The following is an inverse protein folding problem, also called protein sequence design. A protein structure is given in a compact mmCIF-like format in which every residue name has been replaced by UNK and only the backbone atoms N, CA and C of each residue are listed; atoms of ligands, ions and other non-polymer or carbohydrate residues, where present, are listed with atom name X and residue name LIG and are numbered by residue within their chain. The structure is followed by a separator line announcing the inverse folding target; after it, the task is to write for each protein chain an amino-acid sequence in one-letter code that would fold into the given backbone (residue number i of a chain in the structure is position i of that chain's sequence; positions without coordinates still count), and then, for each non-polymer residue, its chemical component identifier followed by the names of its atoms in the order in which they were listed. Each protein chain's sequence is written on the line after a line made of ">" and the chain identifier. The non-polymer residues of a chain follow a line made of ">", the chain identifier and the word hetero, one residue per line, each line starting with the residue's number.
data_IF_082571043348
#
_entry.id   IF_082571043348
#
_cell.length_a   1.000
_cell.length_b   1.000
_cell.length_c   1.000
_cell.angle_alpha   90.00
_cell.angle_beta   90.00
_cell.angle_gamma   90.00
#
_symmetry.space_group_name_H-M   'P 1'
#
loop_
_entity.id
_entity.type
_entity.pdbx_description
1 polymer ?
#
# COMPACT_ATOMS: atom_id res chain seq x y z
N UNK A 1 10.82 57.73 -15.92
CA UNK A 1 9.38 57.29 -16.82
C UNK A 1 9.15 55.72 -16.79
N UNK A 2 8.30 55.44 -16.30
CA UNK A 2 7.72 54.62 -15.47
C UNK A 2 7.21 53.25 -14.92
N UNK A 3 6.57 52.75 -14.15
CA UNK A 3 5.51 51.80 -13.67
C UNK A 3 5.67 50.04 -13.99
N UNK A 4 6.45 49.81 -13.04
CA UNK A 4 5.47 48.63 -11.88
C UNK A 4 3.73 48.46 -11.97
N UNK A 5 4.24 47.49 -12.36
CA UNK A 5 2.55 46.67 -12.36
C UNK A 5 2.46 45.28 -12.04
N UNK A 6 2.54 45.11 -10.53
CA UNK A 6 2.13 43.54 -10.02
C UNK A 6 1.07 43.10 -10.50
N UNK A 7 1.23 41.87 -11.72
CA UNK A 7 -0.26 40.92 -11.64
C UNK A 7 -0.43 39.98 -10.19
N UNK A 8 -1.07 40.30 -9.47
CA UNK A 8 -1.23 39.17 -8.30
C UNK A 8 -3.04 39.32 -9.47
N UNK A 9 -3.03 37.88 -9.66
CA UNK A 9 -4.20 37.19 -9.80
C UNK A 9 -4.30 35.77 -10.66
N UNK A 10 -4.36 34.69 -10.19
CA UNK A 10 -5.29 34.10 -9.65
C UNK A 10 -5.51 32.74 -8.73
N UNK A 11 -5.64 32.64 -7.93
CA UNK A 11 -5.43 31.30 -6.71
C UNK A 11 -6.51 30.55 -7.20
N UNK A 12 -6.97 29.66 -8.08
CA UNK A 12 -7.63 29.21 -8.19
C UNK A 12 -8.09 27.91 -6.84
N UNK A 13 -8.75 28.02 -5.82
CA UNK A 13 -9.03 27.36 -5.20
C UNK A 13 -9.94 26.50 -5.78
N UNK A 14 -9.35 25.24 -5.67
CA UNK A 14 -10.28 24.37 -6.00
C UNK A 14 -11.04 23.72 -4.79
N UNK A 15 -12.30 23.17 -4.58
CA UNK A 15 -12.94 22.88 -3.59
C UNK A 15 -11.90 22.07 -2.99
N UNK A 16 -12.78 21.24 -1.45
CA UNK A 16 -12.09 19.83 -0.61
C UNK A 16 -12.95 18.81 -1.52
N UNK A 17 -12.30 18.53 -2.37
CA UNK A 17 -12.65 17.30 -3.17
C UNK A 17 -13.66 16.54 -1.90
N UNK A 18 -14.79 16.15 -1.35
CA UNK A 18 -15.48 15.51 -0.63
C UNK A 18 -15.15 14.19 -1.11
N UNK A 19 -14.37 13.49 -0.30
CA UNK A 19 -14.00 12.02 -0.17
C UNK A 19 -14.56 11.02 -1.73
N UNK A 20 -13.67 11.26 -2.59
CA UNK A 20 -13.34 10.50 -3.55
C UNK A 20 -13.39 9.25 -3.08
N UNK A 21 -14.01 7.86 -3.59
CA UNK A 21 -14.29 6.49 -2.96
C UNK A 21 -12.59 5.87 -3.44
N UNK A 22 -11.95 5.63 -1.79
CA UNK A 22 -10.18 5.61 -1.88
C UNK A 22 -10.71 4.16 -3.14
N UNK A 23 -10.07 4.12 -4.40
CA UNK A 23 -9.26 2.99 -4.95
C UNK A 23 -9.25 1.73 -4.24
N UNK A 24 -9.85 0.86 -4.27
CA UNK A 24 -9.81 -0.66 -3.84
C UNK A 24 -8.60 -0.82 -3.68
N UNK A 25 -7.57 -0.99 -2.31
CA UNK A 25 -6.62 -1.35 -2.47
C UNK A 25 -5.90 -2.60 -3.14
N UNK A 26 -4.83 -2.94 -3.06
CA UNK A 26 -4.64 -3.88 -3.42
C UNK A 26 -3.92 -4.86 -2.47
N UNK A 27 -4.24 -6.24 -2.55
CA UNK A 27 -4.08 -7.35 -1.62
C UNK A 27 -3.20 -6.95 -0.40
N UNK A 28 -1.67 -6.68 -1.62
CA UNK A 28 -0.41 -6.11 -0.82
C UNK A 28 -0.30 -4.79 0.13
N UNK A 29 -1.16 -4.27 -0.64
CA UNK A 29 -1.19 -2.86 0.41
C UNK A 29 -2.06 -2.83 1.14
N UNK A 30 -3.51 -3.91 0.97
CA UNK A 30 -4.19 -3.88 2.26
C UNK A 30 -3.61 -4.26 3.82
N UNK A 31 -2.60 -5.33 3.79
CA UNK A 31 -1.75 -5.85 4.26
C UNK A 31 -0.66 -5.24 4.86
N UNK A 32 0.08 -4.20 4.08
CA UNK A 32 1.04 -2.92 4.78
C UNK A 32 -0.14 -2.11 5.46
N UNK A 33 -1.29 -2.34 5.12
CA UNK A 33 -2.16 -0.78 6.05
C UNK A 33 -2.47 -1.55 7.53
N UNK A 34 -2.53 -3.04 7.61
CA UNK A 34 -3.09 -3.75 8.83
C UNK A 34 -1.95 -4.13 9.72
N UNK A 35 -0.97 -4.17 9.09
CA UNK A 35 0.53 -4.48 9.84
C UNK A 35 0.68 -2.88 10.19
N UNK A 36 0.58 -1.70 9.88
CA UNK A 36 1.18 -0.78 9.90
C UNK A 36 0.37 -0.27 11.00
N UNK A 37 -1.11 -0.17 11.41
CA UNK A 37 -2.47 -0.02 12.03
C UNK A 37 -2.56 -1.01 13.38
N UNK A 38 -1.57 -2.08 13.27
CA UNK A 38 -1.71 -2.53 14.36
C UNK A 38 -0.45 -3.31 15.53
N UNK A 39 0.87 -2.77 14.50
CA UNK A 39 1.88 -2.88 15.28
C UNK A 39 2.22 -3.21 16.92
N UNK A 40 1.16 -2.59 17.81
CA UNK A 40 1.70 -2.50 19.09
C UNK A 40 1.15 -3.90 19.55
N UNK A 41 -0.21 -4.47 18.96
CA UNK A 41 -1.22 -5.88 18.85
C UNK A 41 0.28 -7.03 18.59
N UNK A 42 1.07 -6.54 17.53
CA UNK A 42 1.73 -7.72 17.38
C UNK A 42 3.06 -7.71 18.34
N UNK A 43 3.50 -6.62 18.88
CA UNK A 43 4.75 -6.64 20.32
C UNK A 43 3.96 -7.24 21.71
N UNK A 44 2.95 -6.89 21.75
CA UNK A 44 2.05 -7.52 22.45
C UNK A 44 2.06 -9.00 22.57
N UNK A 45 1.35 -9.48 21.48
CA UNK A 45 1.22 -11.01 21.49
C UNK A 45 2.63 -11.88 20.62
N UNK A 46 3.68 -11.19 20.42
CA UNK A 46 4.59 -11.99 19.94
C UNK A 46 4.57 -12.93 18.59
N UNK A 47 3.54 -12.84 17.97
CA UNK A 47 3.19 -13.88 16.96
C UNK A 47 2.20 -13.01 15.95
N UNK A 48 1.96 -13.42 15.10
CA UNK A 48 0.97 -12.51 13.81
C UNK A 48 0.26 -13.23 13.91
N UNK A 49 -1.12 -12.85 14.15
CA UNK A 49 -2.88 -12.79 14.34
C UNK A 49 -3.16 -13.51 13.13
N UNK A 50 -3.94 -14.29 13.62
CA UNK A 50 -4.79 -15.64 12.53
C UNK A 50 -5.65 -14.75 11.03
N UNK A 51 -6.10 -13.59 11.77
CA UNK A 51 -6.65 -12.84 10.65
C UNK A 51 -5.99 -11.82 9.97
N UNK A 52 -4.58 -11.60 10.25
CA UNK A 52 -3.79 -11.32 9.51
C UNK A 52 -2.83 -12.28 8.57
N UNK A 53 -2.52 -13.45 8.68
CA UNK A 53 -2.24 -14.58 8.17
C UNK A 53 -3.46 -15.11 7.12
N UNK A 54 -4.71 -14.55 7.00
CA UNK A 54 -5.57 -14.97 6.12
C UNK A 54 -5.34 -13.53 4.66
N UNK A 55 -4.98 -12.44 5.32
CA UNK A 55 -4.82 -11.69 4.30
C UNK A 55 -3.57 -11.72 3.49
N UNK A 56 -2.06 -12.45 4.41
CA UNK A 56 -1.00 -12.79 3.41
C UNK A 56 -1.17 -13.61 2.79
N UNK A 57 -2.24 -14.87 2.80
CA UNK A 57 -2.82 -15.27 2.05
C UNK A 57 -2.99 -15.13 0.60
N UNK A 58 -4.11 -14.22 1.09
CA UNK A 58 -5.08 -13.37 -0.08
C UNK A 58 -3.90 -13.08 -0.79
N UNK A 59 -3.14 -11.95 -0.34
CA UNK A 59 -1.69 -10.86 -0.79
C UNK A 59 -1.10 -11.80 -1.38
N UNK A 60 -1.23 -13.57 -1.44
CA UNK A 60 -0.54 -14.36 -2.82
C UNK A 60 1.23 -14.24 -2.20
N UNK A 61 1.87 -13.89 -0.84
CA UNK A 61 2.84 -13.64 -0.11
C UNK A 61 3.69 -15.45 -0.36
N UNK A 62 2.79 -16.74 0.19
CA UNK A 62 3.84 -17.75 0.50
C UNK A 62 3.75 -18.40 -0.95
N UNK A 63 2.76 -17.71 -1.64
CA UNK A 63 2.73 -18.25 -3.48
C UNK A 63 3.95 -17.65 -4.59
N UNK A 64 4.18 -16.87 -3.98
CA UNK A 64 4.98 -15.48 -4.73
C UNK A 64 6.16 -16.74 -5.52
N UNK A 65 7.12 -17.28 -4.95
CA UNK A 65 7.73 -18.10 -5.63
C UNK A 65 7.41 -19.34 -6.10
N UNK A 66 6.54 -19.84 -5.93
CA UNK A 66 6.00 -21.46 -6.16
C UNK A 66 5.50 -21.44 -8.14
N UNK A 67 6.09 -22.49 -8.92
CA UNK A 67 6.05 -22.46 -10.30
C UNK A 67 4.31 -22.31 -10.23
N UNK A 68 3.95 -21.97 -11.48
CA UNK A 68 2.66 -21.59 -12.27
C UNK A 68 2.05 -22.66 -12.16
N UNK A 69 2.77 -24.23 -12.72
CA UNK A 69 2.36 -25.43 -12.79
C UNK A 69 1.80 -25.90 -11.55
N UNK A 70 2.16 -25.65 -10.39
CA UNK A 70 0.98 -25.81 -9.26
C UNK A 70 0.53 -24.58 -8.62
N UNK A 71 0.27 -23.63 -8.85
CA UNK A 71 -0.58 -22.39 -8.49
C UNK A 71 -0.10 -21.15 -8.33
N UNK A 72 1.06 -20.95 -7.85
CA UNK A 72 1.58 -20.09 -7.98
C UNK A 72 2.12 -19.07 -9.10
N UNK A 73 3.38 -17.82 -8.92
CA UNK A 73 3.59 -16.87 -9.39
C UNK A 73 4.92 -16.92 -10.22
N UNK A 74 5.62 -17.93 -9.78
CA UNK A 74 7.27 -17.94 -9.72
C UNK A 74 7.40 -16.99 -9.98
N UNK A 75 7.38 -15.93 -9.17
CA UNK A 75 8.21 -14.88 -8.96
C UNK A 75 10.13 -14.79 -8.80
N UNK A 76 10.49 -13.78 -9.71
CA UNK A 76 11.82 -14.03 -9.55
C UNK A 76 12.28 -13.75 -8.34
N UNK A 77 13.44 -14.18 -7.78
CA UNK A 77 14.13 -14.07 -6.40
C UNK A 77 13.79 -12.55 -5.99
N UNK A 78 15.24 -11.66 -6.95
CA UNK A 78 15.06 -10.31 -6.62
C UNK A 78 13.58 -9.72 -6.41
N UNK A 79 12.85 -9.94 -7.02
CA UNK A 79 11.63 -8.85 -7.27
C UNK A 79 10.62 -9.56 -6.08
N UNK A 80 10.89 -11.13 -5.45
CA UNK A 80 10.03 -11.33 -3.87
C UNK A 80 11.29 -10.66 -2.96
N UNK A 81 12.07 -10.36 -3.17
CA UNK A 81 12.75 -9.59 -2.14
C UNK A 81 12.14 -7.63 -1.89
N UNK A 82 12.26 -7.35 -3.62
CA UNK A 82 11.84 -6.04 -3.36
C UNK A 82 9.91 -5.92 -3.04
N UNK A 83 9.34 -7.05 -2.59
CA UNK A 83 8.31 -6.68 -2.25
C UNK A 83 8.29 -6.96 -0.82
N UNK A 84 9.22 -7.66 -0.45
CA UNK A 84 8.97 -8.00 1.14
C UNK A 84 9.71 -6.51 1.48
N UNK A 85 10.91 -5.90 1.06
CA UNK A 85 11.46 -4.87 1.91
C UNK A 85 10.48 -3.56 1.95
N UNK A 86 9.68 -3.61 1.60
CA UNK A 86 8.52 -2.65 1.61
C UNK A 86 7.91 -1.79 2.91
#
# INVERSE_FOLDING_TARGET
>A
MPTAALAVDSVSASPPATGAPAAPLSPFDAVLEAVAARRDEFDRLSHVPRDVIDLFRQAGIYRAGTPRRFGGDALAPTAFLDMIER
#
